data_IF_585215572145
#
_entry.id   IF_585215572145
#
_cell.length_a   1.000
_cell.length_b   1.000
_cell.length_c   1.000
_cell.angle_alpha   90.00
_cell.angle_beta   90.00
_cell.angle_gamma   90.00
#
_symmetry.space_group_name_H-M   'P 1'
#
loop_
_entity.id
_entity.type
_entity.pdbx_description
1 polymer ?
#
# COMPACT_ATOMS: atom_id res chain seq x y z
N UNK A 1 11.72 -29.29 3.91
CA UNK A 1 10.43 -28.19 4.63
C UNK A 1 10.49 -27.40 5.66
N UNK A 2 10.43 -28.30 6.87
CA UNK A 2 10.35 -27.23 8.14
C UNK A 2 11.27 -26.49 8.45
N UNK A 3 12.81 -26.55 7.97
CA UNK A 3 13.97 -25.61 7.93
C UNK A 3 13.69 -24.15 7.14
N UNK A 4 12.99 -24.27 6.30
CA UNK A 4 12.57 -23.24 5.03
C UNK A 4 11.28 -22.29 5.41
N UNK A 5 9.93 -23.15 5.79
CA UNK A 5 8.95 -22.62 6.74
C UNK A 5 9.80 -21.98 7.84
N UNK A 6 10.54 -22.26 8.83
CA UNK A 6 11.05 -21.53 10.00
C UNK A 6 11.82 -19.87 9.68
N UNK A 7 12.84 -20.48 8.58
CA UNK A 7 13.09 -19.59 7.87
C UNK A 7 12.88 -18.06 7.41
N UNK A 8 10.91 -18.45 7.04
CA UNK A 8 9.96 -17.47 6.52
C UNK A 8 9.11 -16.90 7.69
N UNK A 9 9.31 -17.88 8.81
CA UNK A 9 7.86 -17.70 9.75
C UNK A 9 8.83 -16.70 11.02
N UNK A 10 9.68 -15.92 10.63
CA UNK A 10 10.14 -14.83 11.33
C UNK A 10 9.28 -13.22 11.19
N UNK A 11 9.13 -13.08 12.41
CA UNK A 11 8.20 -12.05 12.58
C UNK A 11 9.14 -10.71 11.89
N UNK A 12 8.03 -10.26 11.33
CA UNK A 12 8.95 -8.95 10.32
C UNK A 12 9.91 -7.74 11.59
N UNK A 13 10.83 -7.43 11.21
CA UNK A 13 11.40 -6.35 12.56
C UNK A 13 10.60 -4.93 12.06
N UNK A 14 9.93 -4.89 11.02
CA UNK A 14 9.21 -3.35 10.74
C UNK A 14 7.89 -4.20 9.84
N UNK A 15 6.93 -4.15 10.74
CA UNK A 15 5.79 -4.74 9.59
C UNK A 15 5.60 -3.52 9.10
N UNK A 16 5.24 -2.16 9.49
CA UNK A 16 4.78 -0.72 8.47
C UNK A 16 5.57 -1.25 7.43
N UNK A 17 7.16 -0.86 6.87
CA UNK A 17 7.76 -0.79 6.36
C UNK A 17 7.68 -2.35 5.17
N UNK A 18 7.87 -3.39 5.61
CA UNK A 18 6.99 -4.65 4.87
C UNK A 18 5.51 -4.07 3.65
N UNK A 19 4.94 -3.72 4.57
CA UNK A 19 3.26 -3.54 3.99
C UNK A 19 3.44 -2.74 3.11
N UNK A 20 4.16 -1.28 3.32
CA UNK A 20 4.16 -0.51 2.29
C UNK A 20 4.98 -0.67 1.10
N UNK A 21 6.45 -1.38 1.51
CA UNK A 21 7.14 -2.14 -0.21
C UNK A 21 6.28 -2.58 -0.94
N UNK A 22 5.37 -3.44 -0.03
CA UNK A 22 4.42 -4.34 -0.96
C UNK A 22 3.11 -4.15 -1.74
N UNK A 23 3.00 -3.01 -0.82
CA UNK A 23 1.59 -2.42 -1.74
C UNK A 23 1.85 -1.07 -2.42
N UNK A 24 3.17 -0.70 -2.95
CA UNK A 24 3.39 0.52 -3.19
C UNK A 24 3.84 -0.21 -4.28
N UNK A 25 4.29 -1.86 -4.86
CA UNK A 25 4.61 -2.91 -5.92
C UNK A 25 3.79 -2.86 -6.23
N UNK A 26 2.41 -3.40 -5.44
CA UNK A 26 1.61 -4.01 -5.77
C UNK A 26 0.70 -2.81 -6.91
N UNK A 27 0.55 -1.37 -6.05
CA UNK A 27 -0.37 -0.47 -6.43
C UNK A 27 0.49 0.28 -8.21
N UNK A 28 1.69 0.21 -8.09
CA UNK A 28 2.43 1.28 -9.30
C UNK A 28 2.09 1.01 -10.76
N UNK A 29 1.91 -0.54 -11.02
CA UNK A 29 1.64 -0.88 -12.44
C UNK A 29 0.49 -0.48 -12.73
N UNK A 30 -0.70 -0.63 -11.70
CA UNK A 30 -2.03 0.03 -11.69
C UNK A 30 -1.87 1.66 -12.53
N UNK A 31 -1.05 1.96 -11.66
CA UNK A 31 -0.94 4.30 -11.31
C UNK A 31 -0.37 4.11 -13.09
N UNK A 32 1.19 3.50 -12.49
CA UNK A 32 1.45 3.85 -14.43
C UNK A 32 0.78 3.41 -15.21
N UNK A 33 0.00 2.58 -15.67
CA UNK A 33 -1.17 2.20 -16.69
C UNK A 33 -2.22 3.71 -16.74
N UNK A 34 -2.60 3.77 -15.50
CA UNK A 34 -3.23 5.17 -16.08
C UNK A 34 -2.49 6.19 -16.22
N UNK A 35 -1.54 6.43 -15.74
CA UNK A 35 -0.79 7.58 -15.93
C UNK A 35 -0.26 7.79 -17.65
N UNK A 36 -0.01 6.28 -18.03
CA UNK A 36 0.26 5.84 -19.75
C UNK A 36 -1.01 6.45 -20.48
N UNK A 37 -2.12 6.40 -20.15
CA UNK A 37 -3.25 6.29 -20.65
C UNK A 37 -4.27 7.88 -20.42
N UNK A 38 -3.10 8.42 -20.36
CA UNK A 38 -3.69 10.14 -19.54
C UNK A 38 -2.64 10.60 -20.33
N UNK A 39 -1.23 9.96 -20.41
CA UNK A 39 -0.31 10.57 -21.89
C UNK A 39 -0.33 10.73 -23.20
N UNK A 40 -1.64 9.34 -23.63
CA UNK A 40 -1.86 9.05 -25.18
C UNK A 40 -3.45 10.23 -24.94
N UNK A 41 -3.95 10.79 -23.92
CA UNK A 41 -4.75 11.49 -23.98
C UNK A 41 -6.57 10.77 -24.23
N UNK A 42 -6.04 9.41 -23.72
CA UNK A 42 -7.22 8.44 -23.68
C UNK A 42 -8.11 8.52 -22.77
N UNK A 43 -7.44 8.97 -21.01
CA UNK A 43 -8.58 8.88 -20.08
C UNK A 43 -7.85 10.15 -18.97
N UNK A 44 -8.31 11.13 -18.47
CA UNK A 44 -7.34 12.09 -17.72
C UNK A 44 -7.56 11.50 -16.16
N UNK A 45 -6.30 12.17 -15.73
CA UNK A 45 -6.12 11.85 -14.32
C UNK A 45 -6.89 13.15 -13.50
N UNK A 46 -7.97 13.18 -12.45
CA UNK A 46 -8.64 13.80 -11.87
C UNK A 46 -7.86 14.10 -10.75
N UNK A 47 -7.69 16.06 -10.72
CA UNK A 47 -6.76 15.87 -9.84
C UNK A 47 -7.12 17.70 -9.41
N UNK A 48 -8.15 17.90 -7.96
CA UNK A 48 -8.73 18.60 -7.26
C UNK A 48 -9.64 19.12 -8.38
N UNK A 49 -10.68 18.46 -9.00
CA UNK A 49 -11.89 18.82 -10.16
C UNK A 49 -11.00 19.41 -11.27
N UNK A 50 -9.99 19.10 -11.56
CA UNK A 50 -9.76 19.00 -13.05
C UNK A 50 -8.83 17.82 -13.82
N UNK A 51 -9.23 18.03 -14.73
CA UNK A 51 -8.74 16.53 -15.48
C UNK A 51 -7.49 16.89 -15.92
N UNK A 52 -6.46 16.56 -15.90
CA UNK A 52 -5.16 16.23 -16.37
C UNK A 52 -4.90 15.30 -17.26
N UNK A 53 -4.37 15.97 -18.64
CA UNK A 53 -3.93 15.11 -19.58
C UNK A 53 -2.54 15.36 -19.77
N UNK A 54 -2.07 14.34 -21.48
CA UNK A 54 -0.80 14.36 -21.17
C UNK A 54 0.30 14.34 -19.74
N UNK A 55 1.31 15.12 -20.37
CA UNK A 55 2.88 14.44 -18.99
C UNK A 55 2.67 15.18 -17.62
N UNK A 56 1.25 15.71 -17.48
CA UNK A 56 0.88 16.35 -16.30
C UNK A 56 0.17 15.47 -15.33
N UNK A 57 -0.86 14.99 -16.62
CA UNK A 57 -1.48 13.64 -15.66
C UNK A 57 -0.59 12.48 -15.55
N UNK A 58 0.32 12.22 -16.22
CA UNK A 58 1.85 11.01 -16.05
C UNK A 58 2.28 11.00 -14.53
N UNK A 59 2.86 12.33 -14.77
CA UNK A 59 3.50 12.88 -13.34
C UNK A 59 2.49 13.15 -11.87
N UNK A 60 1.13 13.01 -11.92
CA UNK A 60 0.59 13.22 -10.88
C UNK A 60 0.38 11.88 -10.52
N UNK A 61 -0.10 10.97 -11.63
CA UNK A 61 -0.28 9.44 -11.23
C UNK A 61 0.92 8.99 -10.70
N UNK A 62 2.32 9.06 -11.06
CA UNK A 62 3.67 8.59 -10.81
C UNK A 62 3.81 8.93 -9.11
N UNK A 63 3.68 10.20 -8.87
CA UNK A 63 4.02 11.06 -7.56
C UNK A 63 2.95 10.27 -6.04
N UNK A 64 1.72 10.15 -6.92
CA UNK A 64 1.06 9.75 -5.68
C UNK A 64 0.98 8.09 -5.25
N UNK A 65 1.74 7.65 -6.51
CA UNK A 65 2.26 6.32 -5.88
C UNK A 65 2.60 5.95 -4.25
N UNK A 66 3.63 6.29 -3.67
CA UNK A 66 3.81 6.39 -2.55
C UNK A 66 3.03 6.54 -1.62
N UNK A 67 2.31 7.71 -1.76
CA UNK A 67 0.55 8.19 -1.19
C UNK A 67 -0.04 7.08 -0.53
N UNK A 68 -0.99 6.65 -1.88
CA UNK A 68 -1.52 5.76 -1.55
C UNK A 68 -1.01 4.28 -0.93
N UNK A 69 0.10 3.79 -1.34
CA UNK A 69 0.55 2.54 -0.58
C UNK A 69 0.71 3.39 0.72
N UNK A 70 1.16 4.48 1.13
CA UNK A 70 1.40 4.85 2.67
C UNK A 70 0.40 4.87 3.37
N UNK A 71 -0.91 5.33 3.04
CA UNK A 71 -2.39 5.57 3.14
C UNK A 71 -2.57 3.50 3.53
N UNK A 72 -2.75 3.01 2.49
CA UNK A 72 -3.01 1.74 2.35
C UNK A 72 -2.17 1.17 3.90
N UNK A 73 -1.08 1.22 3.80
CA UNK A 73 -0.16 0.49 4.39
C UNK A 73 -0.41 0.94 6.16
N UNK A 74 -1.19 2.02 6.04
CA UNK A 74 -1.39 2.42 7.49
C UNK A 74 -2.75 2.11 7.97
N UNK A 75 -3.66 1.84 7.12
CA UNK A 75 -4.85 1.38 7.45
C UNK A 75 -4.48 -0.10 7.99
N UNK A 76 -3.92 -0.97 7.22
CA UNK A 76 -3.80 -2.60 7.25
C UNK A 76 -2.56 -2.77 8.67
N UNK A 77 -1.59 -1.31 8.97
CA UNK A 77 -0.93 -1.40 9.85
C UNK A 77 -1.89 -1.49 11.24
N UNK A 78 -2.18 -0.57 11.74
CA UNK A 78 -3.54 -0.23 12.48
C UNK A 78 -4.44 -1.39 12.47
N UNK A 79 -5.20 -1.94 11.40
CA UNK A 79 -6.08 -2.97 11.52
C UNK A 79 -5.20 -4.04 12.40
N UNK A 80 -4.14 -4.27 11.89
CA UNK A 80 -3.46 -5.16 12.72
C UNK A 80 -3.18 -5.03 14.12
N UNK A 81 -2.29 -4.04 14.46
CA UNK A 81 -2.01 -3.73 15.71
C UNK A 81 -3.23 -3.73 16.82
N UNK A 82 -4.84 -3.29 16.31
CA UNK A 82 -5.78 -2.82 17.14
C UNK A 82 -6.19 -4.81 17.04
N UNK A 83 -6.25 -5.31 16.10
CA UNK A 83 -6.40 -7.11 16.46
C UNK A 83 -5.69 -7.64 17.29
N UNK A 84 -4.43 -7.13 17.28
CA UNK A 84 -3.45 -7.74 18.19
C UNK A 84 -3.63 -7.58 19.34
N UNK A 85 -4.01 -5.87 20.14
CA UNK A 85 -3.86 -5.69 21.20
C UNK A 85 -5.72 -5.92 21.37
N UNK A 86 -6.68 -6.37 21.00
CA UNK A 86 -8.00 -7.16 21.29
C UNK A 86 -7.24 -8.54 21.79
N UNK A 87 -6.37 -9.25 21.06
CA UNK A 87 -6.13 -10.58 21.34
C UNK A 87 -5.55 -10.70 22.82
N UNK A 88 -4.59 -9.88 22.80
CA UNK A 88 -3.63 -9.60 24.11
C UNK A 88 -4.58 -9.19 25.38
N UNK A 89 -5.67 -8.14 24.99
CA UNK A 89 -6.68 -8.33 26.28
C UNK A 89 -8.11 -9.54 26.54
N UNK A 90 -8.03 -10.37 25.68
CA UNK A 90 -8.79 -11.35 25.75
C UNK A 90 -8.25 -12.08 26.31
N UNK A 91 -6.35 -12.66 25.74
CA UNK A 91 -5.93 -13.68 26.41
C UNK A 91 -5.61 -13.43 27.97
N UNK A 92 -4.94 -11.87 28.60
CA UNK A 92 -4.98 -11.32 29.61
C UNK A 92 -6.51 -11.85 30.67
N UNK A 93 -7.35 -12.14 30.16
CA UNK A 93 -8.64 -11.95 30.56
C UNK A 93 -8.99 -13.43 30.99
N UNK A 94 -8.69 -14.55 31.08
CA UNK A 94 -8.68 -16.17 30.96
C UNK A 94 -7.43 -16.13 31.40
N UNK A 95 -6.68 -15.26 31.73
CA UNK A 95 -5.40 -16.38 32.94
C UNK A 95 -5.92 -15.58 34.45
#
# INVERSE_FOLDING_TARGET
MKRIIEKYSEKPKNLFGLLFWNLLFAYSPLAILIGMLSLFEITPVNFNDQELYGIKGLVVSLLFIPFVAGILAALVWLYYSIGNWIMRLLGGLFR
#
